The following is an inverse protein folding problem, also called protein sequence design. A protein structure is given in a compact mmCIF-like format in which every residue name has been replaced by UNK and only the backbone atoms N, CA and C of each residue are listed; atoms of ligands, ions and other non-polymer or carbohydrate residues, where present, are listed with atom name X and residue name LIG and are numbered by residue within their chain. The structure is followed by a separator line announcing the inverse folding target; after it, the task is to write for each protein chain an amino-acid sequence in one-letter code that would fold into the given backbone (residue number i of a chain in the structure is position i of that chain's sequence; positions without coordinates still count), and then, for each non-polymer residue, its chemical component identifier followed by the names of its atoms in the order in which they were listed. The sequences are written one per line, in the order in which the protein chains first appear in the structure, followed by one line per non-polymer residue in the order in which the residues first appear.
data_IF_684674678796
#
_entry.id   IF_684674678796
#
_cell.length_a   1.000
_cell.length_b   1.000
_cell.length_c   1.000
_cell.angle_alpha   90.00
_cell.angle_beta   90.00
_cell.angle_gamma   90.00
#
_symmetry.space_group_name_H-M   'P 1'
#
loop_
_entity.id
_entity.type
_entity.pdbx_description
1 polymer ?
#
# COMPACT_ATOMS: atom_id res chain seq x y z
N UNK A 1 14.16 -3.65 -8.07
CA UNK A 1 13.89 -4.37 -8.19
C UNK A 1 12.42 -4.66 -7.16
N UNK A 2 11.45 -5.06 -7.47
CA UNK A 2 10.43 -5.87 -6.63
C UNK A 2 10.52 -6.72 -5.58
N UNK A 3 11.34 -7.44 -5.64
CA UNK A 3 11.86 -8.41 -4.54
C UNK A 3 12.19 -7.65 -3.50
N UNK A 4 13.05 -6.55 -3.44
CA UNK A 4 13.42 -6.15 -2.49
C UNK A 4 12.48 -5.61 -1.42
N UNK A 5 11.68 -4.66 -1.85
CA UNK A 5 10.77 -3.78 -1.76
C UNK A 5 9.58 -4.90 -0.85
N UNK A 6 9.35 -5.80 -1.53
CA UNK A 6 8.44 -6.95 -0.84
C UNK A 6 9.13 -7.23 0.41
N UNK A 7 10.23 -7.84 0.06
CA UNK A 7 10.77 -8.14 1.12
C UNK A 7 10.90 -7.61 2.63
N UNK A 8 11.78 -6.56 2.14
CA UNK A 8 11.42 -5.49 2.96
C UNK A 8 10.69 -5.33 3.81
N UNK A 9 9.22 -5.01 3.52
CA UNK A 9 8.05 -4.99 3.89
C UNK A 9 7.95 -5.68 5.02
N UNK A 10 8.07 -7.58 4.36
CA UNK A 10 7.60 -8.91 5.12
C UNK A 10 8.66 -8.37 6.75
N UNK A 11 10.00 -7.90 6.41
CA UNK A 11 10.78 -7.83 7.34
C UNK A 11 10.60 -6.76 8.87
N UNK A 12 9.91 -5.65 8.42
CA UNK A 12 9.18 -4.58 9.63
C UNK A 12 8.00 -5.11 9.44
N UNK A 13 7.01 -5.72 8.59
CA UNK A 13 5.59 -5.34 9.43
C UNK A 13 5.31 -7.04 9.51
N UNK A 14 6.07 -8.15 8.96
CA UNK A 14 5.88 -9.71 9.19
C UNK A 14 5.84 -10.22 10.26
N UNK A 15 5.45 -11.45 10.77
CA UNK A 15 5.82 -12.23 11.63
C UNK A 15 7.87 -11.91 12.16
N UNK A 16 8.40 -11.91 11.19
CA UNK A 16 9.94 -12.63 11.33
C UNK A 16 10.96 -11.46 12.00
N UNK A 17 9.70 -10.03 12.14
CA UNK A 17 9.86 -8.87 12.97
C UNK A 17 10.08 -9.35 14.74
N UNK A 18 9.31 -10.33 14.75
CA UNK A 18 9.18 -10.69 16.22
C UNK A 18 10.46 -11.82 17.09
N UNK A 19 11.09 -12.35 15.77
CA UNK A 19 12.03 -13.12 16.37
C UNK A 19 13.42 -12.48 15.89
N UNK A 20 13.74 -11.22 15.61
CA UNK A 20 14.61 -10.72 15.38
C UNK A 20 14.85 -10.00 16.62
N UNK A 21 16.47 -10.16 17.13
CA UNK A 21 16.83 -9.30 18.59
C UNK A 21 17.05 -7.93 18.00
N UNK A 22 16.28 -7.28 19.25
CA UNK A 22 16.01 -5.71 19.65
C UNK A 22 16.45 -4.78 18.30
N UNK A 23 15.44 -4.60 17.85
CA UNK A 23 15.62 -3.34 16.51
C UNK A 23 14.97 -2.71 16.82
N UNK A 24 15.29 -1.25 16.57
CA UNK A 24 14.45 -0.01 16.21
C UNK A 24 13.36 0.14 15.07
N UNK A 25 11.96 -0.90 16.06
CA UNK A 25 11.12 -0.76 15.33
C UNK A 25 10.52 0.59 14.24
N UNK A 26 11.16 1.41 14.89
CA UNK A 26 10.39 3.18 14.23
C UNK A 26 11.57 3.39 13.69
N UNK A 27 12.79 3.20 13.43
CA UNK A 27 13.38 3.18 12.87
C UNK A 27 13.64 2.30 11.26
N UNK A 28 13.45 1.29 11.58
CA UNK A 28 13.34 0.60 10.09
C UNK A 28 11.78 0.80 9.56
N UNK A 29 11.33 1.16 10.00
CA UNK A 29 9.96 1.29 9.48
C UNK A 29 9.82 2.73 8.68
N UNK A 30 10.63 3.84 9.48
CA UNK A 30 11.38 4.82 8.68
C UNK A 30 12.40 4.84 7.68
N UNK A 31 12.64 3.92 7.21
CA UNK A 31 13.97 3.34 6.24
C UNK A 31 12.79 2.70 5.62
N UNK A 32 11.90 2.25 5.56
CA UNK A 32 11.34 1.47 5.02
C UNK A 32 10.19 2.06 3.97
N UNK A 33 9.95 3.70 4.91
CA UNK A 33 9.02 4.36 4.03
C UNK A 33 9.95 5.07 3.09
N UNK A 34 10.79 5.67 3.42
CA UNK A 34 12.34 5.93 2.35
C UNK A 34 12.13 5.59 1.22
N UNK A 35 12.58 3.97 1.24
CA UNK A 35 12.58 2.91 0.67
C UNK A 35 11.23 3.34 -0.70
N UNK A 36 10.16 2.50 -0.11
CA UNK A 36 8.81 3.37 -0.46
C UNK A 36 8.70 4.66 -1.61
N UNK A 37 8.91 5.47 -0.96
CA UNK A 37 8.60 6.86 -1.52
C UNK A 37 9.62 6.90 -3.42
N UNK A 38 10.61 6.10 -2.64
CA UNK A 38 11.51 6.38 -3.86
C UNK A 38 11.45 5.07 -5.42
N UNK A 39 9.99 4.53 -4.74
CA UNK A 39 10.06 3.12 -5.74
C UNK A 39 9.55 3.24 -6.72
N UNK A 40 9.27 2.77 -7.52
CA UNK A 40 8.13 2.86 -8.74
C UNK A 40 6.87 2.01 -8.81
N UNK A 41 6.11 2.81 -9.20
CA UNK A 41 4.53 2.12 -9.07
C UNK A 41 4.51 0.63 -8.99
N UNK A 42 5.38 0.48 -10.44
CA UNK A 42 5.10 -1.38 -10.65
C UNK A 42 5.80 -1.99 -9.85
N UNK A 43 6.88 -1.12 -8.67
CA UNK A 43 7.59 -2.60 -7.34
C UNK A 43 6.70 -2.11 -6.29
N UNK A 44 5.62 -0.89 -6.10
CA UNK A 44 5.01 -0.73 -5.09
C UNK A 44 4.09 -1.64 -5.05
N UNK A 45 3.31 -1.88 -6.70
CA UNK A 45 2.00 -2.35 -6.62
C UNK A 45 2.73 -3.99 -6.41
N UNK A 46 3.70 -4.51 -6.93
CA UNK A 46 3.93 -5.76 -7.05
C UNK A 46 4.40 -6.29 -4.98
N UNK A 47 4.65 -4.93 -3.99
CA UNK A 47 4.60 -5.57 -2.79
C UNK A 47 3.39 -5.67 -2.39
N UNK A 48 2.42 -4.53 -2.78
CA UNK A 48 0.14 -4.74 -2.66
C UNK A 48 0.04 -6.38 -2.82
N UNK A 49 0.25 -6.21 -3.79
CA UNK A 49 -0.20 -7.41 -4.32
C UNK A 49 0.04 -8.80 -3.83
N UNK A 50 1.45 -8.66 -4.03
CA UNK A 50 1.47 -9.84 -2.72
C UNK A 50 1.26 -10.01 -1.32
N UNK A 51 1.72 -8.67 -0.69
CA UNK A 51 1.25 -9.39 0.55
C UNK A 51 -0.58 -8.83 1.32
N UNK A 52 -0.96 -8.29 0.33
CA UNK A 52 -2.07 -7.57 0.79
C UNK A 52 -3.58 -9.03 0.53
N UNK A 53 -3.00 -9.86 -0.29
CA UNK A 53 -3.97 -10.93 -0.31
C UNK A 53 -3.57 -12.00 0.75
N UNK A 54 -2.73 -12.54 1.02
CA UNK A 54 -1.96 -12.94 2.24
C UNK A 54 -2.21 -12.99 3.50
N UNK A 55 -2.63 -11.62 3.79
CA UNK A 55 -3.09 -11.57 4.98
C UNK A 55 -3.79 -11.09 5.70
N UNK A 56 -3.87 -12.38 6.51
CA UNK A 56 -5.33 -13.11 7.41
C UNK A 56 -4.87 -11.92 8.64
N UNK A 57 -3.73 -12.28 8.89
CA UNK A 57 -3.17 -11.06 9.86
C UNK A 57 -2.79 -10.17 9.95
N UNK A 58 -2.91 -8.88 8.77
CA UNK A 58 -2.91 -7.61 8.52
C UNK A 58 -1.42 -7.17 8.34
N UNK A 59 -1.02 -7.72 7.76
CA UNK A 59 0.53 -7.44 7.91
C UNK A 59 0.96 -6.11 7.58
N UNK A 60 0.48 -5.41 6.67
CA UNK A 60 0.80 -4.14 6.19
C UNK A 60 -0.65 -3.45 6.56
N UNK A 61 0.10 -2.58 7.66
CA UNK A 61 -1.24 -1.70 8.14
C UNK A 61 -1.56 -1.13 6.87
N UNK A 62 -3.02 -0.35 7.56
CA UNK A 62 -3.80 0.19 6.25
C UNK A 62 -3.07 1.77 6.12
N UNK A 63 -2.38 2.46 6.89
CA UNK A 63 -1.50 3.47 6.98
C UNK A 63 -1.19 3.73 5.53
N UNK A 64 -0.49 2.49 5.83
CA UNK A 64 1.15 1.79 4.75
C UNK A 64 0.47 1.48 3.54
N UNK A 65 -0.89 0.84 3.61
CA UNK A 65 -1.31 0.50 2.16
C UNK A 65 -2.21 2.32 1.44
N UNK A 66 -2.85 3.09 2.64
CA UNK A 66 -2.98 3.79 1.38
C UNK A 66 -1.67 5.16 1.26
N UNK A 67 -0.68 5.03 2.06
CA UNK A 67 0.28 5.89 1.49
C UNK A 67 0.72 4.94 0.15
N UNK A 68 0.50 3.65 -0.25
CA UNK A 68 1.46 3.17 -0.65
C UNK A 68 0.74 3.06 -2.37
N UNK A 69 -0.73 3.15 -2.25
CA UNK A 69 -1.92 3.49 -3.19
C UNK A 69 -1.64 4.67 -3.50
N UNK A 70 -1.09 5.62 -2.58
CA UNK A 70 -1.19 6.97 -3.29
C UNK A 70 -0.08 7.76 -3.84
N UNK A 71 0.67 7.11 -3.51
CA UNK A 71 2.69 7.08 -4.13
C UNK A 71 1.91 6.22 -5.86
N UNK A 72 1.54 5.11 -6.11
CA UNK A 72 1.33 4.91 -7.36
C UNK A 72 0.09 5.51 -7.57
N UNK A 73 -0.74 6.14 -7.25
CA UNK A 73 -1.78 6.90 -7.96
C UNK A 73 -0.72 8.66 -8.40
N UNK A 74 0.38 9.09 -7.67
CA UNK A 74 0.85 10.43 -8.25
C UNK A 74 1.58 9.59 -9.38
N UNK A 75 1.94 8.61 -9.41
CA UNK A 75 2.95 8.03 -10.98
C UNK A 75 2.13 7.70 -11.71
N UNK A 76 0.86 7.34 -11.48
CA UNK A 76 -0.05 6.87 -12.92
C UNK A 76 -1.48 7.40 -12.24
N UNK A 77 -1.40 8.57 -12.82
CA UNK A 77 -3.09 9.22 -12.26
C UNK A 77 -4.13 9.47 -13.00
N UNK A 78 -4.04 8.17 -13.90
CA UNK A 78 -5.17 8.53 -14.84
C UNK A 78 -5.77 6.74 -14.92
N UNK A 79 -5.66 6.54 -14.00
CA UNK A 79 -5.78 4.65 -14.27
C UNK A 79 -7.21 4.05 -13.06
N UNK A 80 -8.42 4.58 -13.45
CA UNK A 80 -9.51 4.30 -12.86
C UNK A 80 -9.53 2.82 -12.25
N UNK A 81 -8.59 1.71 -12.32
CA UNK A 81 -8.80 0.26 -12.33
C UNK A 81 -8.08 0.43 -11.03
N UNK A 82 -6.81 1.06 -10.89
CA UNK A 82 -6.11 1.54 -9.68
C UNK A 82 -6.57 2.03 -8.12
N UNK A 83 -7.12 3.23 -8.83
CA UNK A 83 -7.83 3.72 -7.71
C UNK A 83 -9.36 2.78 -6.78
N UNK A 84 -10.05 2.36 -8.17
CA UNK A 84 -10.90 0.95 -7.55
C UNK A 84 -10.23 0.20 -6.80
N UNK A 85 -8.70 -0.80 -7.10
CA UNK A 85 -8.21 -1.23 -6.07
C UNK A 85 -7.85 -1.02 -4.81
N UNK A 86 -7.20 0.21 -5.06
CA UNK A 86 -7.01 1.19 -3.54
C UNK A 86 -8.22 1.59 -2.24
N UNK A 87 -9.23 2.03 -3.19
CA UNK A 87 -10.80 1.70 -2.48
C UNK A 87 -11.16 0.62 -2.23
N UNK A 88 -11.34 -0.40 -2.47
CA UNK A 88 -11.92 -1.86 -2.14
C UNK A 88 -10.21 -2.03 -0.46
N UNK A 89 -9.41 -1.94 -1.41
CA UNK A 89 -8.13 -2.06 0.22
C UNK A 89 -8.40 -1.22 1.26
N UNK A 90 -8.91 -0.10 1.12
CA UNK A 90 -9.59 0.79 1.88
C UNK A 90 -10.68 -0.04 3.21
N UNK A 91 -11.97 0.08 2.16
CA UNK A 91 -13.21 -0.44 2.22
C UNK A 91 -12.64 -1.82 3.75
N UNK A 92 -12.11 -2.61 2.96
CA UNK A 92 -11.98 -4.08 4.07
C UNK A 92 -11.41 -3.38 4.98
N UNK A 93 -10.77 -2.34 5.53
CA UNK A 93 -10.24 -1.93 7.21
C UNK A 93 -11.22 -0.95 7.60
N UNK A 94 -12.01 -1.12 7.75
CA UNK A 94 -13.39 -0.73 8.25
C UNK A 94 -13.82 1.16 7.81
N UNK A 95 -14.58 1.31 8.69
CA UNK A 95 -15.61 2.86 8.11
C UNK A 95 -14.58 3.91 8.40
N UNK A 96 -13.28 4.20 9.15
CA UNK A 96 -12.22 4.97 9.64
C UNK A 96 -11.87 5.51 7.87
N UNK A 97 -11.94 5.03 7.05
CA UNK A 97 -11.65 4.96 6.16
C UNK A 97 -12.67 5.03 4.97
N UNK A 98 -13.48 4.78 4.86
CA UNK A 98 -14.55 5.05 3.80
C UNK A 98 -14.52 6.42 3.24
N UNK A 99 -14.33 7.70 3.73
CA UNK A 99 -14.40 8.71 2.89
C UNK A 99 -13.72 9.03 1.93
N UNK A 100 -12.08 8.65 2.32
CA UNK A 100 -11.16 8.28 1.28
C UNK A 100 -11.55 7.58 0.33
N UNK A 101 -11.93 6.27 0.84
CA UNK A 101 -11.99 5.09 -0.32
C UNK A 101 -13.25 5.40 -1.17
N UNK A 102 -14.70 6.26 -1.02
CA UNK A 102 -15.66 6.77 -1.67
C UNK A 102 -14.86 7.97 -2.78
N UNK A 103 -13.98 8.89 -2.24
CA UNK A 103 -13.26 9.86 -2.70
C UNK A 103 -12.96 9.29 -4.19
N UNK A 104 -11.75 8.38 -4.08
CA UNK A 104 -11.20 7.29 -5.11
C UNK A 104 -12.11 6.80 -5.74
N UNK A 105 -13.22 6.52 -5.40
CA UNK A 105 -14.33 5.89 -6.39
C UNK A 105 -14.59 7.16 -7.51
N UNK A 106 -15.28 7.99 -6.87
CA UNK A 106 -16.07 9.22 -7.37
C UNK A 106 -14.68 9.98 -8.25
N UNK A 107 -13.46 9.68 -8.07
CA UNK A 107 -12.57 10.24 -9.07
C UNK A 107 -12.50 8.99 -10.24
N UNK A 108 -12.57 7.90 -9.95
CA UNK A 108 -12.12 6.47 -11.08
C UNK A 108 -13.22 6.92 -12.06
N UNK A 109 -14.97 6.99 -11.27
CA UNK A 109 -16.29 7.24 -12.45
C UNK A 109 -15.84 8.26 -13.19
N UNK A 110 -15.36 9.39 -12.38
CA UNK A 110 -15.20 10.85 -13.16
C UNK A 110 -13.92 10.55 -14.74
N UNK A 111 -13.08 9.98 -14.65
CA UNK A 111 -12.29 9.63 -15.41
C UNK A 111 -13.00 8.61 -16.15
N UNK A 112 -13.72 7.51 -16.44
CA UNK A 112 -14.21 6.55 -17.18
C UNK A 112 -15.37 7.62 -17.81
N UNK A 113 -15.82 8.86 -17.16
CA UNK A 113 -17.16 9.27 -17.90
C UNK A 113 -16.85 10.01 -18.86
N UNK A 114 -14.99 10.60 -18.67
CA UNK A 114 -14.21 11.60 -19.57
C UNK A 114 -13.65 10.85 -20.77
N UNK A 115 -13.48 9.47 -20.58
CA UNK A 115 -13.03 8.88 -21.59
C UNK A 115 -13.87 8.52 -22.92
#
# INVERSE_FOLDING_TARGET
MHTTLTHYARCVFGDEYRTTPPCDRQHDEALFIEQLTFADADAILAMLRELCPTLVDGYLPVRIRNLSYRLVLLQKPNEPALMREAAASLYAQGPDWDDIAAELERRADALDAAA
#
